data_IF_652910335802
#
_entry.id   IF_652910335802
#
_cell.length_a   1.000
_cell.length_b   1.000
_cell.length_c   1.000
_cell.angle_alpha   90.00
_cell.angle_beta   90.00
_cell.angle_gamma   90.00
#
_symmetry.space_group_name_H-M   'P 1'
#
loop_
_entity.id
_entity.type
_entity.pdbx_description
1 polymer ?
#
# COMPACT_ATOMS: atom_id res chain seq x y z
N UNK A 1 -12.82 -9.15 17.53
CA UNK A 1 -12.69 -10.73 17.47
C UNK A 1 -11.93 -10.49 15.99
N UNK A 2 -11.04 -11.39 15.51
CA UNK A 2 -10.31 -13.27 16.24
C UNK A 2 -8.91 -12.79 16.33
N UNK A 3 -8.66 -13.06 17.49
CA UNK A 3 -7.08 -13.18 17.82
C UNK A 3 -6.71 -14.72 17.74
N UNK A 4 -6.72 -15.07 16.23
CA UNK A 4 -6.18 -16.10 15.89
C UNK A 4 -5.35 -15.99 14.71
N UNK A 5 -3.93 -16.16 15.18
CA UNK A 5 -2.82 -17.00 14.35
C UNK A 5 -1.45 -16.18 15.11
N UNK A 6 -1.46 -16.60 16.30
CA UNK A 6 0.29 -17.21 17.00
C UNK A 6 -0.08 -18.60 17.30
N UNK A 7 0.70 -19.25 15.68
CA UNK A 7 1.27 -20.87 15.88
C UNK A 7 1.41 -21.05 14.37
N UNK A 8 2.52 -20.28 13.90
CA UNK A 8 3.16 -20.97 13.08
C UNK A 8 4.14 -21.07 13.02
N UNK A 9 5.19 -21.22 13.58
CA UNK A 9 6.53 -20.69 13.69
C UNK A 9 7.43 -22.17 12.59
N UNK A 10 7.47 -21.97 11.72
CA UNK A 10 7.90 -22.50 10.93
C UNK A 10 9.43 -23.64 11.32
N UNK A 11 8.87 -25.15 11.80
CA UNK A 11 10.10 -25.62 12.00
C UNK A 11 11.41 -25.29 11.10
N UNK A 12 12.45 -24.99 10.96
CA UNK A 12 13.70 -24.57 10.15
C UNK A 12 13.88 -23.12 9.73
N UNK A 13 13.75 -22.08 10.83
CA UNK A 13 14.12 -20.90 10.52
C UNK A 13 15.46 -20.74 11.29
N UNK A 14 16.67 -20.80 10.90
CA UNK A 14 18.09 -20.64 11.39
C UNK A 14 17.78 -19.10 11.23
N UNK A 15 18.07 -18.22 12.61
CA UNK A 15 18.22 -17.28 12.64
C UNK A 15 19.88 -16.53 11.86
N UNK A 16 19.96 -15.24 11.25
CA UNK A 16 21.37 -14.70 11.25
C UNK A 16 22.36 -15.28 12.40
N UNK A 17 21.84 -14.96 13.55
CA UNK A 17 22.61 -14.84 14.82
C UNK A 17 22.00 -15.44 15.84
N UNK A 18 22.61 -15.81 17.22
CA UNK A 18 22.03 -16.34 18.40
C UNK A 18 21.38 -15.23 19.47
N UNK A 19 21.29 -13.93 19.60
CA UNK A 19 20.63 -12.99 19.38
C UNK A 19 19.40 -13.25 20.23
N UNK A 20 18.75 -12.72 21.44
CA UNK A 20 17.18 -13.44 21.49
C UNK A 20 16.46 -12.15 21.08
N UNK A 21 17.07 -10.77 20.94
CA UNK A 21 16.72 -10.22 19.70
C UNK A 21 15.93 -10.40 18.52
N UNK A 22 16.50 -11.44 17.65
CA UNK A 22 16.44 -11.43 16.83
C UNK A 22 14.69 -12.63 16.54
N UNK A 23 15.11 -13.45 17.40
CA UNK A 23 14.02 -14.74 17.55
C UNK A 23 12.73 -13.59 17.98
N UNK A 24 12.56 -12.44 18.53
CA UNK A 24 11.47 -12.05 19.05
C UNK A 24 11.19 -10.72 17.98
N UNK A 25 12.17 -10.11 17.33
CA UNK A 25 12.60 -9.54 15.64
C UNK A 25 11.43 -10.35 14.63
N UNK A 26 11.60 -11.41 14.81
CA UNK A 26 11.12 -12.40 13.33
C UNK A 26 9.49 -12.85 13.88
N UNK A 27 8.82 -12.05 14.93
CA UNK A 27 7.45 -12.22 15.34
C UNK A 27 6.99 -10.78 14.67
N UNK A 28 7.62 -9.72 13.98
CA UNK A 28 6.84 -8.64 13.62
C UNK A 28 7.22 -8.58 12.11
N UNK A 29 6.64 -7.58 12.14
CA UNK A 29 5.95 -7.03 10.11
C UNK A 29 7.83 -6.70 9.89
N UNK A 30 8.39 -7.42 8.68
CA UNK A 30 9.61 -7.10 8.34
C UNK A 30 10.06 -6.27 7.11
N UNK A 31 9.78 -4.88 8.07
CA UNK A 31 9.70 -3.72 7.34
C UNK A 31 10.94 -3.01 6.50
N UNK A 32 12.13 -4.14 6.97
CA UNK A 32 13.47 -3.91 5.86
C UNK A 32 13.09 -4.73 4.50
N UNK A 33 12.38 -5.66 4.01
CA UNK A 33 11.72 -6.38 2.85
C UNK A 33 11.70 -4.99 2.13
N UNK A 34 10.47 -3.80 2.70
CA UNK A 34 10.15 -2.80 1.49
C UNK A 34 11.23 -2.27 1.18
N UNK A 35 11.33 -2.33 -0.25
CA UNK A 35 12.76 -1.83 -1.44
C UNK A 35 13.09 -0.12 -1.06
N UNK A 36 14.20 0.61 -0.44
CA UNK A 36 14.84 1.84 -0.30
C UNK A 36 14.44 2.46 -1.63
N UNK A 37 14.39 1.88 -2.38
CA UNK A 37 13.32 2.84 -3.60
C UNK A 37 12.02 2.90 -3.71
N UNK A 38 11.31 2.35 -3.35
CA UNK A 38 9.99 2.23 -3.63
C UNK A 38 9.93 3.16 -1.99
N UNK A 39 10.07 3.11 -1.07
CA UNK A 39 10.41 4.58 0.01
C UNK A 39 10.45 5.48 -0.73
N UNK A 40 11.77 5.42 -1.19
CA UNK A 40 12.03 7.29 -2.28
C UNK A 40 10.97 7.98 -2.57
N UNK A 41 10.38 6.86 -3.67
CA UNK A 41 9.59 7.39 -4.56
C UNK A 41 8.08 7.55 -3.96
N UNK A 42 7.78 6.99 -3.25
CA UNK A 42 6.18 6.88 -2.46
C UNK A 42 6.38 8.51 -1.45
N UNK A 43 8.03 8.84 -0.56
CA UNK A 43 7.98 9.89 -0.12
C UNK A 43 8.06 11.18 -1.05
N UNK A 44 8.23 10.94 -2.39
CA UNK A 44 8.64 12.35 -2.99
C UNK A 44 7.15 12.46 -3.92
N UNK A 45 6.02 11.34 -4.27
CA UNK A 45 4.46 11.59 -4.28
C UNK A 45 4.05 11.93 -3.17
N UNK A 46 3.77 11.82 -2.06
CA UNK A 46 3.35 12.24 -0.78
C UNK A 46 3.87 13.54 -0.46
N UNK A 47 5.15 14.01 -1.01
CA UNK A 47 5.65 15.30 -0.44
C UNK A 47 4.91 16.05 -1.80
N UNK A 48 4.61 16.16 -2.73
CA UNK A 48 3.41 16.44 -3.97
C UNK A 48 1.91 16.79 -3.37
N UNK A 49 1.43 15.80 -2.55
CA UNK A 49 0.42 15.98 -2.05
C UNK A 49 0.32 17.04 -0.85
N UNK A 50 1.24 16.52 -0.12
CA UNK A 50 1.29 17.38 1.42
C UNK A 50 1.75 19.04 0.84
N UNK A 51 2.74 19.75 -0.25
CA UNK A 51 2.22 20.88 -0.98
C UNK A 51 1.23 20.77 -1.01
N UNK A 52 0.46 20.63 -1.86
CA UNK A 52 -1.19 20.94 -2.15
C UNK A 52 -2.14 20.98 -1.34
N UNK A 53 -2.03 19.95 -0.06
CA UNK A 53 -2.86 19.79 0.38
C UNK A 53 -2.60 19.61 2.35
N UNK A 54 -1.04 20.21 2.34
CA UNK A 54 -1.25 19.36 3.98
C UNK A 54 -0.53 18.09 4.13
N UNK A 55 0.39 17.35 4.77
CA UNK A 55 0.76 16.46 5.14
C UNK A 55 0.14 15.88 6.59
N UNK A 56 -0.28 14.90 6.31
CA UNK A 56 -1.78 13.86 6.86
C UNK A 56 -3.35 14.12 6.44
N UNK A 57 -3.58 15.20 5.75
CA UNK A 57 -4.62 15.67 5.87
C UNK A 57 -5.93 15.01 5.80
N UNK A 58 -5.65 13.90 5.15
CA UNK A 58 -6.69 12.15 5.20
C UNK A 58 -6.46 11.86 6.88
N UNK A 59 -6.04 12.42 7.40
CA UNK A 59 -6.60 11.77 8.73
C UNK A 59 -7.71 13.21 9.57
N UNK A 60 -7.64 14.09 8.38
CA UNK A 60 -8.33 15.35 9.37
C UNK A 60 -9.78 14.61 8.62
N UNK A 61 -9.83 15.02 7.48
CA UNK A 61 -10.75 14.44 6.10
C UNK A 61 -11.18 13.58 5.58
N UNK A 62 -12.07 13.02 5.60
CA UNK A 62 -12.18 11.55 5.56
C UNK A 62 -12.35 11.55 3.76
N UNK A 63 -11.64 10.18 3.29
CA UNK A 63 -11.44 10.20 1.81
C UNK A 63 -11.99 9.12 1.66
N UNK A 64 -12.74 9.16 0.43
CA UNK A 64 -13.28 8.05 -0.66
C UNK A 64 -12.54 7.16 -1.04
N UNK A 65 -12.81 5.78 -1.36
CA UNK A 65 -12.30 4.52 -1.72
C UNK A 65 -12.35 4.78 -3.48
N UNK A 66 -13.49 5.10 -3.98
CA UNK A 66 -13.89 5.66 -5.56
C UNK A 66 -12.60 6.45 -6.03
N UNK A 67 -12.80 7.60 -5.23
CA UNK A 67 -11.71 8.61 -5.52
C UNK A 67 -10.67 8.03 -6.23
N UNK A 68 -10.18 7.80 -4.67
CA UNK A 68 -8.29 6.96 -4.81
C UNK A 68 -8.25 5.89 -6.10
N UNK A 69 -8.94 5.14 -5.76
CA UNK A 69 -9.53 4.35 -7.46
C UNK A 69 -9.13 4.85 -8.65
N UNK A 70 -10.29 5.68 -8.80
CA UNK A 70 -9.73 6.54 -10.27
C UNK A 70 -8.61 7.23 -10.38
N UNK A 71 -7.58 7.91 -9.06
CA UNK A 71 -6.34 8.67 -9.41
C UNK A 71 -5.63 7.35 -9.55
N UNK A 72 -5.65 6.54 -8.74
CA UNK A 72 -4.39 5.20 -9.04
C UNK A 72 -4.93 4.61 -10.50
N UNK A 73 -5.62 4.64 -10.97
CA UNK A 73 -6.17 3.84 -12.38
C UNK A 73 -5.54 5.10 -13.57
N UNK A 74 -6.15 6.23 -13.15
CA UNK A 74 -5.19 6.81 -14.13
C UNK A 74 -3.64 7.15 -14.16
N UNK A 75 -2.94 6.70 -12.83
CA UNK A 75 -1.19 7.07 -12.97
C UNK A 75 -1.32 5.43 -13.62
N UNK A 76 -1.90 4.46 -13.50
CA UNK A 76 -1.47 3.15 -13.59
C UNK A 76 -1.60 3.25 -15.72
N UNK A 77 -2.74 3.36 -15.77
CA UNK A 77 -2.92 3.43 -16.95
C UNK A 77 -1.94 4.33 -18.22
N UNK A 78 -2.08 5.76 -17.51
CA UNK A 78 -0.71 6.53 -18.01
C UNK A 78 0.91 5.81 -18.61
N UNK A 79 1.24 4.97 -17.19
CA UNK A 79 2.64 4.25 -17.10
C UNK A 79 2.28 3.27 -18.21
N UNK A 80 1.37 2.44 -18.36
CA UNK A 80 1.10 1.24 -18.70
C UNK A 80 0.98 1.88 -20.39
N UNK A 81 0.66 3.50 -20.84
CA UNK A 81 0.99 3.82 -22.00
C UNK A 81 2.15 4.24 -22.09
N UNK A 82 3.06 4.29 -21.97
CA UNK A 82 4.20 4.74 -22.02
C UNK A 82 4.97 5.84 -21.30
N UNK A 83 4.32 6.81 -20.48
CA UNK A 83 4.49 7.96 -19.94
C UNK A 83 5.00 7.57 -17.95
N UNK A 84 6.12 7.43 -18.25
CA UNK A 84 6.96 7.43 -16.84
C UNK A 84 6.95 8.61 -15.41
N UNK A 85 6.66 9.51 -16.06
CA UNK A 85 6.55 10.59 -15.47
C UNK A 85 5.36 11.82 -15.66
N UNK A 86 4.69 12.11 -14.14
CA UNK A 86 3.33 12.77 -14.53
C UNK A 86 3.69 14.22 -14.26
N UNK A 87 3.38 15.21 -15.23
CA UNK A 87 3.84 16.58 -16.18
C UNK A 87 3.50 17.39 -15.38
N UNK A 88 2.80 17.47 -14.18
CA UNK A 88 2.27 18.21 -13.14
C UNK A 88 2.85 18.18 -11.64
N UNK A 89 3.88 17.34 -11.58
CA UNK A 89 4.44 17.12 -10.33
C UNK A 89 5.46 16.46 -10.85
N UNK A 90 6.10 15.93 -12.05
CA UNK A 90 7.61 16.05 -12.03
C UNK A 90 7.78 14.49 -11.30
N UNK A 91 7.01 13.87 -10.85
CA UNK A 91 7.22 12.52 -9.78
C UNK A 91 6.54 11.99 -11.11
N UNK A 92 7.21 10.23 -10.30
CA UNK A 92 6.94 8.99 -11.62
C UNK A 92 5.49 8.64 -11.20
N UNK A 93 4.33 8.35 -11.91
CA UNK A 93 3.17 7.60 -11.85
C UNK A 93 3.09 6.37 -11.33
N UNK A 94 3.52 5.42 -10.90
CA UNK A 94 3.83 4.58 -9.86
C UNK A 94 3.99 4.99 -8.67
N UNK A 95 4.84 5.92 -8.28
CA UNK A 95 4.46 6.54 -7.11
C UNK A 95 3.66 7.37 -6.85
N UNK A 96 2.67 7.92 -7.87
CA UNK A 96 1.81 8.70 -7.08
C UNK A 96 0.60 7.13 -7.17
N UNK A 97 0.68 6.08 -7.39
CA UNK A 97 -0.04 5.00 -7.70
C UNK A 97 -0.19 4.37 -6.05
N UNK A 98 1.14 4.17 -5.53
CA UNK A 98 1.81 3.45 -4.60
C UNK A 98 1.25 4.72 -3.28
N UNK A 99 1.46 6.11 -3.17
CA UNK A 99 0.34 6.98 -2.75
C UNK A 99 -0.74 6.80 -2.02
N UNK A 100 -1.28 6.46 -3.60
CA UNK A 100 -3.23 6.14 -3.34
C UNK A 100 -3.28 4.91 -2.65
N UNK A 101 -2.45 3.68 -2.42
CA UNK A 101 -2.58 2.95 -2.20
C UNK A 101 -2.16 2.88 -0.60
N UNK A 102 -1.47 3.88 -0.16
CA UNK A 102 -0.63 3.97 0.88
C UNK A 102 -1.73 4.56 1.65
N UNK A 103 -2.59 6.13 1.09
CA UNK A 103 -3.75 6.82 1.56
C UNK A 103 -4.78 5.67 2.19
N UNK A 104 -5.25 5.21 1.37
CA UNK A 104 -6.48 4.49 1.56
C UNK A 104 -6.00 3.47 2.82
N UNK A 105 -4.97 2.72 3.10
CA UNK A 105 -4.57 1.89 4.10
C UNK A 105 -4.95 2.77 5.39
N UNK A 106 -4.04 3.62 5.24
CA UNK A 106 -3.73 5.04 6.56
C UNK A 106 -4.99 5.38 7.17
N UNK A 107 -5.96 5.64 6.10
CA UNK A 107 -7.10 5.59 6.21
C UNK A 107 -8.27 5.00 6.94
N UNK A 108 -8.11 3.71 6.42
CA UNK A 108 -8.71 2.74 7.26
C UNK A 108 -8.44 2.17 8.21
N UNK A 109 -7.06 2.42 8.55
CA UNK A 109 -6.11 2.14 10.23
C UNK A 109 -6.74 3.32 11.29
N UNK A 110 -7.31 4.89 10.64
CA UNK A 110 -7.82 5.42 11.87
C UNK A 110 -8.99 6.06 11.68
N UNK A 111 -10.22 4.94 10.71
CA UNK A 111 -11.68 5.53 10.38
C UNK A 111 -11.94 6.72 9.82
N UNK A 112 -11.10 6.49 9.15
CA UNK A 112 -11.01 8.29 8.05
C UNK A 112 -11.40 7.32 6.65
N UNK A 113 -11.87 6.70 6.71
CA UNK A 113 -12.12 5.97 5.08
C UNK A 113 -13.75 5.89 5.03
N UNK A 114 -14.34 6.77 3.76
CA UNK A 114 -15.31 6.23 3.44
C UNK A 114 -15.66 5.19 2.15
N UNK A 115 -16.00 4.32 2.64
CA UNK A 115 -16.20 2.86 2.06
C UNK A 115 -17.16 3.20 0.93
N UNK A 116 -17.14 3.81 -0.31
CA UNK A 116 -17.73 3.72 -1.10
C UNK A 116 -17.94 2.83 -2.23
N UNK A 117 -17.13 1.31 -2.25
CA UNK A 117 -17.35 0.56 -2.96
C UNK A 117 -18.58 -0.34 -3.48
N UNK A 118 -18.43 -0.45 -4.61
CA UNK A 118 -19.99 -1.57 -4.76
C UNK A 118 -20.32 -2.32 -4.00
N UNK A 119 -21.70 -3.51 -3.99
CA UNK A 119 -21.74 -4.67 -2.97
C UNK A 119 -20.41 -5.80 -3.74
N UNK A 120 -19.87 -6.54 -3.34
CA UNK A 120 -18.98 -7.50 -3.17
C UNK A 120 -19.78 -7.97 -4.64
N UNK A 121 -18.28 -8.28 -5.99
CA UNK A 121 -18.36 -8.69 -6.72
C UNK A 121 -17.52 -10.01 -7.08
N UNK A 122 -17.26 -10.56 -8.47
CA UNK A 122 -17.21 -11.97 -8.35
C UNK A 122 -15.50 -12.31 -8.80
N UNK A 123 -14.78 -10.73 -8.86
CA UNK A 123 -13.37 -11.01 -9.42
C UNK A 123 -12.75 -11.32 -8.66
N UNK A 124 -12.84 -11.85 -7.56
CA UNK A 124 -11.47 -12.54 -6.61
C UNK A 124 -11.53 -14.28 -7.05
N UNK A 125 -13.29 -14.73 -7.12
CA UNK A 125 -12.95 -15.77 -7.29
C UNK A 125 -12.98 -15.81 -8.79
N UNK A 126 -12.98 -15.13 -9.63
CA UNK A 126 -12.55 -15.36 -11.50
C UNK A 126 -10.64 -15.60 -11.34
N UNK A 127 -10.54 -14.87 -10.58
CA UNK A 127 -9.14 -14.46 -10.29
C UNK A 127 -8.41 -15.99 -10.27
N UNK A 128 -8.64 -16.57 -8.82
CA UNK A 128 -8.61 -17.84 -8.12
C UNK A 128 -8.34 -19.14 -9.42
N UNK A 129 -9.87 -18.76 -10.01
CA UNK A 129 -10.15 -19.66 -11.27
C UNK A 129 -8.69 -19.57 -12.40
N UNK A 130 -8.55 -18.50 -12.74
CA UNK A 130 -7.63 -18.51 -14.01
C UNK A 130 -6.49 -18.57 -13.66
N UNK A 131 -5.97 -18.40 -12.32
CA UNK A 131 -4.79 -18.20 -12.06
C UNK A 131 -4.01 -19.68 -12.13
N UNK A 132 -3.55 -19.77 -13.54
CA UNK A 132 -3.24 -21.60 -13.65
C UNK A 132 -1.29 -21.81 -12.50
N UNK A 133 -1.69 -23.22 -12.00
CA UNK A 133 -0.35 -22.59 -11.39
C UNK A 133 0.92 -23.22 -11.84
#
# INVERSE_FOLDING_TARGET
MSSANVERVAEGQSYPDNNPKTAIGALKVPLHLVPPSAKHYLAMALADGAKKYGPYNWRDAAISISVYKAALERHMDAFWDGEDVAPDSGVHHVAHAMACCALILDAMSVGKLHDDRPTAGAVADLQREYARP
#
